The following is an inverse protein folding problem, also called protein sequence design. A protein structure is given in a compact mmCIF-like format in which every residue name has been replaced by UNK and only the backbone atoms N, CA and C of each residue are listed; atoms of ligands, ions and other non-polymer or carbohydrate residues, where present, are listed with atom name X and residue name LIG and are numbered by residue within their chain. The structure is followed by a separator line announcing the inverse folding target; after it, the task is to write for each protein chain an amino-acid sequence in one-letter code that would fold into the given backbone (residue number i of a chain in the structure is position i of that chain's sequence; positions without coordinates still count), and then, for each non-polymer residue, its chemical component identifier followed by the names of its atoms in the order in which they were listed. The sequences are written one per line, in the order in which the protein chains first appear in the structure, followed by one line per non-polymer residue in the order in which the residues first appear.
data_IF_386736639682
#
_entry.id   IF_386736639682
#
_cell.length_a   1.000
_cell.length_b   1.000
_cell.length_c   1.000
_cell.angle_alpha   90.00
_cell.angle_beta   90.00
_cell.angle_gamma   90.00
#
_symmetry.space_group_name_H-M   'P 1'
#
loop_
_entity.id
_entity.type
_entity.pdbx_description
1 polymer ?
#
# COMPACT_ATOMS: atom_id res chain seq x y z
N UNK A 1 -8.22 24.36 5.99
CA UNK A 1 -8.18 23.30 6.12
C UNK A 1 -7.92 23.29 7.99
N UNK A 2 -8.63 22.25 8.08
CA UNK A 2 -9.21 22.32 10.11
C UNK A 2 -8.32 22.09 10.97
N UNK A 3 -8.19 23.04 11.65
CA UNK A 3 -7.33 23.74 12.92
C UNK A 3 -6.75 22.25 13.91
N UNK A 4 -7.45 21.43 13.73
CA UNK A 4 -7.18 19.91 14.37
C UNK A 4 -5.78 19.15 13.85
N UNK A 5 -5.86 19.53 12.55
CA UNK A 5 -4.86 18.74 11.46
C UNK A 5 -3.60 19.42 11.56
N UNK A 6 -3.05 18.06 12.35
CA UNK A 6 -1.49 17.97 12.63
C UNK A 6 -0.50 18.22 11.56
N UNK A 7 -0.28 19.50 10.39
CA UNK A 7 0.67 19.53 9.51
C UNK A 7 2.10 19.00 9.89
N UNK A 8 2.77 18.76 11.18
CA UNK A 8 3.92 18.43 11.33
C UNK A 8 4.26 16.95 11.16
N UNK A 9 2.89 16.31 11.99
CA UNK A 9 2.65 15.15 12.12
C UNK A 9 2.44 14.41 10.73
N UNK A 10 1.76 14.68 9.96
CA UNK A 10 1.41 14.57 8.74
C UNK A 10 2.54 14.73 7.81
N UNK A 11 3.58 15.42 7.75
CA UNK A 11 5.16 15.43 7.06
C UNK A 11 5.45 14.54 7.91
N UNK A 12 6.08 14.37 8.87
CA UNK A 12 6.77 13.21 9.16
C UNK A 12 5.93 11.22 8.80
N UNK A 13 5.01 11.63 9.03
CA UNK A 13 4.12 10.26 8.06
C UNK A 13 4.47 9.98 6.54
N UNK A 14 4.53 11.42 5.79
CA UNK A 14 4.98 11.36 4.94
C UNK A 14 6.00 10.99 4.40
N UNK A 15 7.41 11.56 5.40
CA UNK A 15 8.55 10.54 5.16
C UNK A 15 8.22 9.16 5.50
N UNK A 16 7.69 8.65 6.17
CA UNK A 16 7.84 7.17 6.28
C UNK A 16 7.14 6.40 5.10
N UNK A 17 6.28 7.25 4.87
CA UNK A 17 5.76 6.20 3.56
C UNK A 17 6.52 6.37 2.14
N UNK A 18 7.39 7.70 1.99
CA UNK A 18 8.36 7.36 0.85
C UNK A 18 8.84 6.19 0.69
N UNK A 19 9.09 5.21 1.79
CA UNK A 19 10.20 4.17 1.09
C UNK A 19 8.83 3.04 0.97
N UNK A 20 9.65 2.33 -0.55
CA UNK A 20 9.13 1.26 -1.24
C UNK A 20 9.96 -0.02 -0.69
N UNK A 21 9.51 -0.84 -1.00
CA UNK A 21 9.93 -2.66 -0.93
C UNK A 21 10.90 -2.62 -1.77
N UNK A 22 11.00 -2.25 -2.80
CA UNK A 22 12.09 -2.02 -4.05
C UNK A 22 13.39 -1.37 -3.54
N UNK A 23 13.06 -0.25 -2.61
CA UNK A 23 14.51 1.02 -1.85
C UNK A 23 15.56 -0.02 -1.22
N UNK A 24 16.46 0.00 -1.58
CA UNK A 24 17.49 -0.28 -0.75
C UNK A 24 18.02 1.20 0.12
N UNK A 25 17.41 1.73 1.05
CA UNK A 25 17.38 2.89 1.45
C UNK A 25 16.99 4.21 0.40
N UNK A 26 16.54 5.23 1.33
CA UNK A 26 16.62 6.65 0.64
C UNK A 26 17.94 7.33 1.16
N UNK A 27 17.57 8.52 0.44
CA UNK A 27 18.97 9.94 0.48
C UNK A 27 17.82 11.08 1.16
N UNK A 28 18.21 11.96 1.95
CA UNK A 28 17.71 13.04 1.79
C UNK A 28 16.99 13.51 0.89
N UNK A 29 17.45 13.76 -0.38
CA UNK A 29 17.45 14.25 -1.82
C UNK A 29 15.81 13.15 -2.56
N UNK A 30 16.46 12.18 -2.42
CA UNK A 30 15.07 11.22 -2.69
C UNK A 30 14.06 11.29 -1.95
N UNK A 31 14.13 11.28 -0.69
CA UNK A 31 12.63 11.59 0.36
C UNK A 31 12.21 13.25 0.21
N UNK A 32 12.83 13.93 -0.14
CA UNK A 32 12.67 15.39 -1.16
C UNK A 32 11.58 15.62 -1.81
N UNK A 33 12.56 14.56 -2.86
CA UNK A 33 11.55 14.57 -4.44
C UNK A 33 9.99 13.74 -3.74
N UNK A 34 10.32 12.71 -3.41
CA UNK A 34 8.95 11.85 -3.30
C UNK A 34 8.04 12.84 -1.98
N UNK A 35 8.69 13.13 -1.85
CA UNK A 35 7.32 13.73 -0.87
C UNK A 35 7.30 15.18 -0.81
N UNK A 36 7.75 16.15 -1.60
CA UNK A 36 7.34 17.26 -2.38
C UNK A 36 8.23 18.41 -0.94
N UNK A 37 8.79 17.79 -0.17
CA UNK A 37 8.86 18.65 0.96
C UNK A 37 10.18 19.09 0.85
N UNK A 38 10.84 20.17 1.52
CA UNK A 38 12.20 21.41 1.50
C UNK A 38 13.00 20.42 2.18
N UNK A 39 14.02 20.60 1.74
CA UNK A 39 15.41 19.46 2.30
C UNK A 39 15.36 19.72 3.63
N UNK A 40 15.57 20.92 3.99
CA UNK A 40 15.79 21.49 5.58
C UNK A 40 14.42 20.90 6.39
N UNK A 41 13.40 20.86 6.05
CA UNK A 41 12.27 19.73 6.58
C UNK A 41 12.51 18.71 6.84
N UNK A 42 13.23 17.81 5.34
CA UNK A 42 13.06 16.14 5.62
C UNK A 42 14.32 16.21 6.41
N UNK A 43 15.65 16.83 6.61
CA UNK A 43 16.71 16.62 7.69
C UNK A 43 15.95 16.69 9.09
N UNK A 44 15.36 17.48 9.38
CA UNK A 44 14.59 17.58 10.89
C UNK A 44 13.66 16.53 11.20
N UNK A 45 12.84 16.25 9.74
CA UNK A 45 12.39 15.23 10.67
C UNK A 45 12.54 13.73 10.52
N UNK A 46 13.96 13.57 9.30
CA UNK A 46 14.64 12.31 9.37
C UNK A 46 15.72 12.21 10.89
N UNK A 47 16.01 13.45 11.30
CA UNK A 47 16.34 13.13 12.45
C UNK A 47 15.72 12.90 13.77
N UNK A 48 14.46 13.33 13.76
CA UNK A 48 13.48 12.80 14.44
C UNK A 48 13.27 11.25 14.57
N UNK A 49 12.70 10.77 13.17
CA UNK A 49 12.41 9.35 13.31
C UNK A 49 13.82 8.82 13.61
N UNK A 50 14.87 9.06 13.30
CA UNK A 50 15.94 8.11 13.54
C UNK A 50 15.71 8.08 15.17
N UNK A 51 15.93 9.12 15.94
CA UNK A 51 15.82 9.62 17.48
C UNK A 51 14.65 8.55 18.06
N UNK A 52 13.19 8.26 17.17
CA UNK A 52 12.54 7.73 17.77
C UNK A 52 12.01 6.03 17.24
N UNK A 53 13.30 5.81 16.25
CA UNK A 53 13.79 4.47 15.84
C UNK A 53 13.14 4.40 14.22
N UNK A 54 11.80 5.17 14.09
CA UNK A 54 10.97 4.61 13.31
C UNK A 54 11.90 4.58 11.55
N UNK A 55 13.25 5.80 11.98
CA UNK A 55 13.96 5.50 10.58
C UNK A 55 15.60 5.06 11.61
N UNK A 56 16.27 4.60 10.54
CA UNK A 56 17.74 3.80 10.53
C UNK A 56 19.18 4.05 9.66
N UNK A 57 19.63 4.74 9.87
CA UNK A 57 20.93 4.74 9.08
C UNK A 57 21.20 3.39 8.19
N UNK A 58 21.17 3.65 7.23
CA UNK A 58 21.30 2.42 5.98
C UNK A 58 23.30 2.65 5.54
N UNK A 59 24.26 2.09 6.60
CA UNK A 59 25.60 2.11 6.51
C UNK A 59 26.12 3.55 5.47
N UNK A 60 27.31 3.27 4.70
CA UNK A 60 28.46 4.19 4.09
C UNK A 60 27.68 5.54 3.50
N UNK A 61 26.46 5.48 3.14
CA UNK A 61 25.93 6.53 2.28
C UNK A 61 24.54 7.82 2.47
N UNK A 62 24.33 7.77 3.77
CA UNK A 62 23.71 8.87 4.43
C UNK A 62 22.65 8.25 3.71
N UNK A 63 22.40 7.06 3.74
CA UNK A 63 20.87 6.56 3.01
C UNK A 63 19.79 6.01 4.71
N UNK A 64 18.75 6.29 4.32
CA UNK A 64 17.70 6.05 5.36
C UNK A 64 17.33 4.75 5.26
N UNK A 65 16.72 3.73 5.84
CA UNK A 65 15.80 2.57 5.88
C UNK A 65 14.85 2.86 7.05
N UNK A 66 13.62 2.22 6.95
CA UNK A 66 12.84 1.72 7.81
C UNK A 66 13.49 1.12 9.10
N UNK A 67 13.10 1.85 10.03
CA UNK A 67 13.16 1.33 11.60
C UNK A 67 12.50 0.42 12.21
N UNK A 68 12.94 -0.24 13.33
CA UNK A 68 12.26 -1.49 14.20
C UNK A 68 10.87 -0.96 14.49
N UNK A 69 11.06 0.44 15.09
CA UNK A 69 9.26 0.78 15.75
C UNK A 69 8.63 1.11 14.48
N UNK A 70 8.76 1.35 12.78
CA UNK A 70 7.98 1.07 11.67
C UNK A 70 7.14 -0.52 11.82
N UNK A 71 8.34 -1.67 11.71
CA UNK A 71 8.25 -2.87 11.94
C UNK A 71 7.12 -2.90 12.85
N UNK A 72 7.37 -2.98 14.57
CA UNK A 72 6.57 -3.14 15.39
C UNK A 72 5.01 -3.06 15.00
N UNK A 73 4.74 -1.31 14.54
CA UNK A 73 3.77 -0.59 14.32
C UNK A 73 3.19 -1.68 12.91
N UNK A 74 3.97 -2.43 11.81
CA UNK A 74 3.68 -3.14 10.93
C UNK A 74 2.79 -4.26 11.30
N UNK A 75 3.66 -5.12 12.42
CA UNK A 75 3.42 -6.12 12.55
C UNK A 75 2.25 -5.80 13.17
N UNK A 76 2.05 -5.11 14.73
CA UNK A 76 0.47 -5.41 15.63
C UNK A 76 -0.83 -4.49 14.34
N UNK A 77 -0.64 -3.78 13.40
CA UNK A 77 -1.34 -3.95 12.64
C UNK A 77 -1.92 -4.71 11.45
N UNK A 78 -0.72 -5.55 10.94
CA UNK A 78 -1.14 -7.13 10.68
C UNK A 78 -1.68 -7.84 11.35
N UNK A 79 -1.50 -8.42 12.55
CA UNK A 79 -2.26 -9.14 13.73
C UNK A 79 -3.75 -8.89 14.08
N UNK A 80 -4.22 -7.12 13.50
CA UNK A 80 -5.44 -6.94 13.94
C UNK A 80 -6.70 -7.03 12.47
N UNK A 81 -5.95 -7.58 12.03
CA UNK A 81 -6.90 -8.27 10.40
C UNK A 81 -6.58 -9.33 10.37
N UNK A 82 -7.69 -9.83 11.00
CA UNK A 82 -8.66 -11.29 11.29
C UNK A 82 -8.45 -12.21 10.41
N UNK A 83 -9.44 -11.99 9.05
CA UNK A 83 -9.28 -12.40 8.20
C UNK A 83 -7.77 -13.19 7.46
N UNK A 84 -6.66 -12.48 7.29
CA UNK A 84 -5.69 -12.57 6.71
C UNK A 84 -5.39 -14.53 7.42
N UNK A 85 -6.08 -14.90 8.40
CA UNK A 85 -5.08 -16.17 8.89
C UNK A 85 -6.43 -17.46 8.32
N UNK A 86 -7.79 -16.66 8.77
CA UNK A 86 -8.58 -17.34 7.73
C UNK A 86 -8.72 -17.92 6.30
N UNK A 87 -7.99 -16.56 5.92
CA UNK A 87 -7.40 -16.58 4.37
C UNK A 87 -6.33 -17.79 4.04
N UNK A 88 -5.40 -18.16 4.88
CA UNK A 88 -4.01 -18.84 4.69
C UNK A 88 -4.22 -19.63 3.83
N UNK A 89 -5.12 -20.77 4.18
CA UNK A 89 -5.46 -22.40 3.43
C UNK A 89 -5.94 -21.94 2.38
N UNK A 90 -7.40 -21.29 2.17
CA UNK A 90 -8.13 -21.28 1.10
C UNK A 90 -7.15 -20.70 -0.61
N UNK A 91 -6.50 -19.55 -0.03
CA UNK A 91 -5.32 -18.80 -0.72
C UNK A 91 -4.32 -19.40 -1.20
N UNK A 92 -3.23 -20.23 -0.25
CA UNK A 92 -2.52 -20.94 -1.14
C UNK A 92 -3.15 -22.18 -1.67
N UNK A 93 -4.30 -23.05 -1.53
CA UNK A 93 -5.00 -23.81 -2.40
C UNK A 93 -5.33 -22.99 -3.51
N UNK A 94 -5.60 -22.14 -3.94
CA UNK A 94 -6.12 -21.49 -5.35
C UNK A 94 -4.83 -21.05 -6.05
N UNK A 95 -3.53 -20.45 -5.40
CA UNK A 95 -1.98 -20.23 -5.52
C UNK A 95 -1.90 -21.57 -6.33
N UNK A 96 -2.14 -22.78 -5.51
CA UNK A 96 -1.25 -24.48 -5.90
C UNK A 96 -1.89 -24.55 -7.23
N UNK A 97 -3.46 -24.24 -7.30
CA UNK A 97 -4.41 -25.14 -8.54
C UNK A 97 -4.16 -24.09 -9.69
N UNK A 98 -3.88 -23.02 -9.49
CA UNK A 98 -3.86 -21.96 -10.81
C UNK A 98 -2.50 -21.49 -10.88
N UNK A 99 -1.47 -22.43 -10.74
CA UNK A 99 0.15 -22.12 -10.74
C UNK A 99 0.52 -20.39 -10.73
N UNK A 100 -0.53 -19.76 -10.20
CA UNK A 100 -0.11 -18.48 -9.81
C UNK A 100 -0.25 -17.83 -8.88
N UNK A 101 0.28 -16.55 -8.92
CA UNK A 101 0.45 -15.95 -7.41
C UNK A 101 -1.34 -15.34 -7.25
N UNK A 102 -1.14 -15.56 -5.68
CA UNK A 102 -2.58 -15.07 -5.39
C UNK A 102 -2.66 -14.30 -4.01
N UNK A 103 -3.25 -13.22 -4.55
CA UNK A 103 -2.44 -12.12 -2.93
C UNK A 103 -3.64 -11.46 -2.61
N UNK A 104 -3.67 -10.82 -1.42
CA UNK A 104 -4.76 -9.70 -0.88
C UNK A 104 -4.39 -8.36 -0.62
N UNK A 105 -4.89 -7.73 -1.17
CA UNK A 105 -4.71 -6.04 -0.99
C UNK A 105 -5.76 -5.58 -0.41
N UNK A 106 -5.80 -4.61 0.04
CA UNK A 106 -6.55 -3.39 1.20
C UNK A 106 -6.14 -1.66 0.41
N UNK A 107 -7.51 -1.29 0.38
CA UNK A 107 -6.83 0.04 -0.18
C UNK A 107 -6.50 1.46 0.54
N UNK A 108 -5.49 2.03 0.26
CA UNK A 108 -4.61 3.11 1.02
C UNK A 108 -4.82 3.73 0.36
N UNK A 109 -5.74 5.33 0.68
CA UNK A 109 -5.90 6.28 -0.03
C UNK A 109 -6.56 5.80 -1.64
N UNK A 110 -5.68 6.33 -2.45
CA UNK A 110 -5.57 6.16 -4.02
C UNK A 110 -5.36 4.80 -4.47
N UNK A 111 -4.31 4.31 -3.75
CA UNK A 111 -3.58 3.13 -4.05
C UNK A 111 -4.16 1.98 -3.47
N UNK A 112 -3.82 0.20 -3.81
CA UNK A 112 -4.22 -0.50 -3.55
C UNK A 112 -3.10 -1.15 -2.78
N UNK A 113 -2.99 -1.57 -1.43
CA UNK A 113 -1.82 -2.08 -0.93
C UNK A 113 -1.71 -3.54 -0.46
N UNK A 114 -0.52 -4.33 -0.63
CA UNK A 114 -0.83 -5.22 -0.61
C UNK A 114 -0.41 -5.69 0.58
N UNK A 115 -1.36 -6.64 1.17
CA UNK A 115 -1.02 -7.33 2.70
C UNK A 115 -0.45 -8.43 2.87
N UNK A 116 -0.65 -8.90 2.13
CA UNK A 116 -0.22 -10.90 1.66
C UNK A 116 -0.54 -11.63 0.67
N UNK A 117 0.52 -12.24 -0.08
CA UNK A 117 1.04 -13.22 -1.28
C UNK A 117 1.00 -14.52 -1.08
N UNK A 118 0.40 -15.39 -1.60
CA UNK A 118 0.27 -16.68 -1.46
C UNK A 118 1.08 -16.92 -3.01
N UNK A 119 2.32 -17.84 -2.96
CA UNK A 119 3.32 -18.66 -4.19
C UNK A 119 2.40 -20.10 -4.46
N UNK A 120 2.55 -20.43 -5.67
CA UNK A 120 2.43 -21.82 -5.93
C UNK A 120 3.33 -22.24 -5.42
N UNK A 121 3.52 -23.72 -5.06
CA UNK A 121 4.65 -24.38 -5.13
C UNK A 121 5.25 -25.07 -6.07
N UNK A 122 6.96 -24.95 -6.57
CA UNK A 122 7.79 -25.19 -7.31
C UNK A 122 7.96 -24.78 -8.37
N UNK A 123 7.00 -23.44 -8.30
CA UNK A 123 6.53 -22.53 -9.46
C UNK A 123 7.05 -21.12 -9.92
N UNK A 124 7.51 -20.77 -10.99
CA UNK A 124 8.26 -19.30 -10.67
C UNK A 124 6.68 -18.13 -10.97
N UNK A 125 7.02 -17.79 -9.84
CA UNK A 125 5.37 -16.45 -9.56
C UNK A 125 5.92 -15.29 -9.85
N UNK A 126 5.29 -14.06 -9.80
CA UNK A 126 5.16 -12.45 -9.78
C UNK A 126 6.21 -12.25 -8.78
N UNK A 127 6.94 -11.30 -8.54
CA UNK A 127 7.90 -11.00 -7.76
C UNK A 127 6.98 -9.95 -6.94
N UNK A 128 5.72 -9.72 -6.98
CA UNK A 128 5.02 -8.83 -5.34
C UNK A 128 5.23 -9.55 -4.58
N UNK A 129 5.77 -8.51 -3.61
CA UNK A 129 5.56 -8.48 -2.29
C UNK A 129 4.35 -8.08 -1.51
N UNK A 130 3.83 -8.67 -0.19
CA UNK A 130 3.71 -7.44 1.03
C UNK A 130 4.22 -6.11 0.88
N UNK A 131 3.90 -4.94 1.02
CA UNK A 131 3.82 -3.41 1.02
C UNK A 131 3.88 -2.90 0.03
N UNK A 132 3.92 -3.32 -1.23
CA UNK A 132 3.76 -2.85 -2.63
C UNK A 132 2.48 -2.13 -2.66
N UNK A 133 2.45 -1.13 -3.49
CA UNK A 133 1.61 -0.64 -3.69
C UNK A 133 1.12 0.00 -5.41
N UNK A 134 -0.07 -0.68 -5.46
CA UNK A 134 -0.64 -0.75 -6.90
C UNK A 134 -1.91 0.27 -7.19
N UNK A 135 -1.80 0.84 -8.51
CA UNK A 135 -2.82 2.08 -8.88
C UNK A 135 -4.11 1.24 -8.59
N UNK A 136 -5.27 2.14 -8.46
CA UNK A 136 -6.79 1.38 -7.61
C UNK A 136 -7.34 1.70 -9.89
N UNK A 137 -7.06 2.29 -10.52
CA UNK A 137 -7.32 2.07 -11.93
C UNK A 137 -6.48 1.27 -12.48
N UNK A 138 -6.49 0.04 -13.65
CA UNK A 138 -5.84 -0.53 -13.99
C UNK A 138 -5.46 -1.94 -13.15
N UNK A 139 -6.18 -2.55 -11.65
CA UNK A 139 -5.85 -3.16 -11.02
C UNK A 139 -6.90 -3.95 -10.50
N UNK A 140 -7.76 -5.49 -10.48
CA UNK A 140 -8.47 -6.62 -10.46
C UNK A 140 -9.14 -5.75 -8.92
N UNK A 141 -8.36 -5.72 -8.24
CA UNK A 141 -8.15 -5.62 -6.77
C UNK A 141 -8.82 -4.02 -6.24
N UNK A 142 -8.37 -3.44 -6.87
CA UNK A 142 -8.95 -1.66 -7.30
C UNK A 142 -9.95 -1.54 -7.99
N UNK A 143 -10.81 -2.51 -9.36
CA UNK A 143 -11.89 -2.47 -9.30
C UNK A 143 -12.91 -3.16 -8.76
N UNK A 144 -12.52 -4.22 -7.80
CA UNK A 144 -13.65 -5.03 -7.11
C UNK A 144 -13.74 -4.16 -5.66
N UNK A 145 -12.97 -3.40 -5.42
CA UNK A 145 -12.54 -2.17 -4.17
C UNK A 145 -13.85 -0.88 -5.02
N UNK A 146 -13.78 -0.40 -5.71
CA UNK A 146 -14.47 0.83 -6.17
C UNK A 146 -15.76 0.47 -6.39
N UNK A 147 -16.09 -0.70 -7.02
CA UNK A 147 -17.25 -1.27 -7.20
C UNK A 147 -18.26 -1.55 -5.67
N UNK A 148 -17.59 -1.98 -5.14
CA UNK A 148 -18.39 -2.34 -3.28
C UNK A 148 -18.02 -1.24 -2.56
N UNK A 149 -17.59 0.00 -3.23
CA UNK A 149 -17.75 0.85 -1.98
C UNK A 149 -19.07 1.76 -2.08
N UNK A 150 -19.83 2.01 -1.10
CA UNK A 150 -21.14 2.75 -1.19
C UNK A 150 -21.31 4.39 -2.20
N UNK A 151 -22.58 4.80 -2.43
CA UNK A 151 -22.16 6.19 -3.69
C UNK A 151 -21.62 6.94 -2.26
N UNK A 152 -22.33 7.08 -0.97
CA UNK A 152 -21.98 8.51 -0.75
C UNK A 152 -20.35 8.17 -0.42
N UNK A 153 -19.31 6.77 -0.25
CA UNK A 153 -17.84 6.98 -0.06
C UNK A 153 -17.77 7.08 -1.28
N UNK A 154 -17.65 6.59 -2.62
CA UNK A 154 -17.74 6.65 -3.47
C UNK A 154 -17.70 8.47 -4.20
N UNK A 155 -18.59 8.86 -3.20
CA UNK A 155 -18.84 10.53 -4.13
C UNK A 155 -17.72 11.47 -3.32
N UNK A 156 -17.44 10.96 -1.83
CA UNK A 156 -16.23 12.08 -1.17
C UNK A 156 -14.44 11.39 -1.59
N UNK A 157 -14.95 10.72 -2.91
CA UNK A 157 -13.33 10.83 -3.17
C UNK A 157 -13.04 11.69 -4.57
N UNK A 158 -14.04 12.66 -5.24
CA UNK A 158 -14.49 13.82 -5.87
C UNK A 158 -13.54 12.77 -7.25
N UNK A 159 -14.31 11.78 -8.01
CA UNK A 159 -14.03 10.79 -9.19
C UNK A 159 -14.12 11.12 -10.22
N UNK A 160 -13.31 11.22 -10.80
CA UNK A 160 -13.39 12.09 -12.16
C UNK A 160 -13.91 10.43 -13.46
N UNK A 161 -14.58 11.11 -14.64
CA UNK A 161 -15.25 9.84 -15.06
C UNK A 161 -14.53 8.72 -15.33
N UNK A 162 -13.14 8.76 -15.45
CA UNK A 162 -11.99 7.27 -15.93
C UNK A 162 -12.35 6.55 -14.75
N UNK A 163 -12.54 7.06 -13.40
CA UNK A 163 -13.00 6.38 -11.97
C UNK A 163 -13.95 6.18 -12.12
N UNK A 164 -15.46 6.74 -12.58
CA UNK A 164 -16.61 6.40 -12.36
C UNK A 164 -17.08 5.00 -13.31
N UNK A 165 -16.62 5.58 -14.23
CA UNK A 165 -16.41 4.07 -15.96
C UNK A 165 -15.75 2.74 -15.19
N UNK A 166 -15.12 3.53 -14.65
CA UNK A 166 -14.27 1.96 -14.21
C UNK A 166 -14.74 1.25 -13.12
N UNK A 167 -15.21 1.81 -12.27
CA UNK A 167 -16.59 1.79 -11.14
C UNK A 167 -17.52 0.57 -11.63
N UNK A 168 -17.98 1.27 -12.62
CA UNK A 168 -19.44 0.71 -13.35
C UNK A 168 -18.83 -0.55 -14.02
N UNK A 169 -18.11 -0.57 -14.88
CA UNK A 169 -17.59 -2.40 -15.13
C UNK A 169 -17.37 -3.20 -13.94
N UNK A 170 -16.36 -2.88 -12.97
CA UNK A 170 -16.36 -3.43 -11.85
C UNK A 170 -17.43 -4.37 -11.32
N UNK A 171 -18.84 -3.09 -10.85
CA UNK A 171 -20.29 -3.72 -10.59
C UNK A 171 -20.52 -4.66 -11.70
N UNK A 172 -20.89 -4.13 -12.74
CA UNK A 172 -21.15 -5.02 -13.95
C UNK A 172 -20.56 -6.20 -13.67
N UNK A 173 -19.13 -6.37 -13.92
CA UNK A 173 -18.49 -7.73 -13.59
C UNK A 173 -19.10 -8.51 -12.44
N UNK A 174 -18.83 -7.80 -11.65
CA UNK A 174 -19.34 -8.46 -10.27
C UNK A 174 -20.66 -9.00 -10.16
N UNK A 175 -21.60 -8.86 -10.56
CA UNK A 175 -23.24 -8.81 -10.78
C UNK A 175 -23.61 -10.28 -11.98
N UNK A 176 -21.96 -10.29 -12.86
CA UNK A 176 -22.50 -11.19 -13.64
C UNK A 176 -22.00 -12.16 -13.96
N UNK A 177 -20.66 -12.31 -12.98
CA UNK A 177 -19.56 -13.39 -12.43
C UNK A 177 -18.91 -13.38 -11.43
N UNK A 178 -19.30 -12.36 -10.46
CA UNK A 178 -18.58 -12.74 -9.14
C UNK A 178 -17.49 -12.52 -8.91
N UNK A 179 -16.94 -11.75 -10.16
CA UNK A 179 -15.44 -11.89 -9.88
C UNK A 179 -14.49 -10.13 -11.35
N UNK A 180 -14.03 -9.80 -10.97
CA UNK A 180 -13.59 -8.46 -11.74
C UNK A 180 -12.27 -8.62 -12.52
N UNK A 181 -11.93 -8.26 -13.91
CA UNK A 181 -11.20 -8.33 -14.12
C UNK A 181 -10.60 -6.81 -14.92
N UNK A 182 -9.51 -6.31 -14.61
CA UNK A 182 -9.20 -5.00 -14.80
C UNK A 182 -8.46 -4.96 -16.60
N UNK A 183 -8.66 -4.31 -17.54
CA UNK A 183 -8.18 -4.33 -18.62
C UNK A 183 -6.67 -4.08 -18.23
#
# INVERSE_FOLDING_TARGET
KDRRFASTLARGLSVLRAFRVSDDGLSHMEIAERTGLPNATVSRLTFTLVELGYLSHAGKNDRYRLGPAALAIGNVAAASVSFLETANQPMQALANETGTLALMAVRDNDKMLLVKTWRPVDTASSWLEPGHRIPIPGSSSGMVVMACLSDAAFDALEAGDDLIGFRQAGYEQLLARGFAIAP
#
